data_IF_810690639291
#
_entry.id   IF_810690639291
#
_cell.length_a   1.000
_cell.length_b   1.000
_cell.length_c   1.000
_cell.angle_alpha   90.00
_cell.angle_beta   90.00
_cell.angle_gamma   90.00
#
_symmetry.space_group_name_H-M   'P 1'
#
loop_
_entity.id
_entity.type
_entity.pdbx_description
1 polymer ?
#
# COMPACT_ATOMS: atom_id res chain seq x y z
N UNK A 1 -39.27 -33.60 5.17
CA UNK A 1 -37.77 -32.70 5.12
C UNK A 1 -37.80 -31.38 4.68
N UNK A 2 -37.94 -30.11 5.78
CA UNK A 2 -37.96 -28.91 6.08
C UNK A 2 -36.03 -28.56 5.19
N UNK A 3 -36.34 -27.42 4.48
CA UNK A 3 -35.56 -26.94 3.83
C UNK A 3 -34.62 -26.10 4.87
N UNK A 4 -33.22 -26.48 5.08
CA UNK A 4 -32.20 -25.44 6.10
C UNK A 4 -32.14 -24.32 5.26
N UNK A 5 -32.56 -23.29 5.85
CA UNK A 5 -32.22 -21.71 6.00
C UNK A 5 -30.52 -21.62 5.31
N UNK A 6 -30.21 -20.74 4.72
CA UNK A 6 -28.77 -20.39 4.08
C UNK A 6 -28.59 -19.59 4.75
N UNK A 7 -27.34 -20.00 5.97
CA UNK A 7 -26.35 -19.14 6.33
C UNK A 7 -26.56 -17.98 5.78
N UNK A 8 -27.15 -16.63 7.03
CA UNK A 8 -26.94 -15.48 6.57
C UNK A 8 -25.47 -14.93 6.68
N UNK A 9 -24.53 -14.46 5.96
CA UNK A 9 -23.94 -13.79 6.14
C UNK A 9 -24.26 -12.81 7.03
N UNK A 10 -23.68 -12.84 8.05
CA UNK A 10 -23.59 -11.61 9.00
C UNK A 10 -22.10 -11.43 9.37
N UNK A 11 -22.40 -10.47 8.57
CA UNK A 11 -21.20 -9.41 8.89
C UNK A 11 -20.88 -9.29 10.58
N UNK A 12 -19.60 -9.15 11.14
CA UNK A 12 -19.57 -9.01 12.36
C UNK A 12 -20.17 -7.76 12.97
N UNK A 13 -21.06 -7.69 14.13
CA UNK A 13 -21.44 -6.67 14.47
C UNK A 13 -20.30 -5.84 14.81
N UNK A 14 -20.86 -4.13 14.28
CA UNK A 14 -20.23 -2.76 14.48
C UNK A 14 -19.80 -2.84 15.21
N UNK A 15 -18.77 -2.79 15.85
CA UNK A 15 -17.74 -2.30 16.65
C UNK A 15 -17.95 -1.34 17.80
N UNK A 16 -19.18 -0.27 17.95
CA UNK A 16 -19.70 0.71 18.42
C UNK A 16 -18.65 2.02 18.70
N UNK A 17 -18.81 2.82 19.42
CA UNK A 17 -17.85 4.10 20.03
C UNK A 17 -16.22 3.50 20.34
N UNK A 18 -16.70 2.52 20.93
CA UNK A 18 -15.45 1.80 22.20
C UNK A 18 -13.99 1.67 21.20
N UNK A 19 -13.83 1.95 19.82
CA UNK A 19 -12.73 2.02 18.82
C UNK A 19 -12.28 3.02 18.52
N UNK A 20 -11.36 4.03 18.88
CA UNK A 20 -10.72 4.90 18.28
C UNK A 20 -10.29 4.70 16.80
N UNK A 21 -10.00 5.04 16.11
CA UNK A 21 -9.11 5.18 14.55
C UNK A 21 -8.54 6.68 14.70
N UNK A 22 -8.47 7.43 15.57
CA UNK A 22 -7.90 8.75 15.81
C UNK A 22 -6.06 8.34 15.53
N UNK A 23 -5.59 7.55 16.06
CA UNK A 23 -3.93 7.14 16.33
C UNK A 23 -3.84 6.48 14.67
N UNK A 24 -4.47 5.84 14.10
CA UNK A 24 -4.13 5.70 12.29
C UNK A 24 -4.57 6.82 11.43
N UNK A 25 -5.69 7.75 11.96
CA UNK A 25 -5.37 9.07 10.88
C UNK A 25 -4.65 9.73 11.24
N UNK A 26 -3.55 10.11 12.27
CA UNK A 26 -2.77 10.72 12.94
C UNK A 26 -1.65 10.31 12.42
N UNK A 27 -1.48 9.59 12.48
CA UNK A 27 -0.16 8.81 11.74
C UNK A 27 -0.03 8.37 10.31
N UNK A 28 -1.22 8.78 9.93
CA UNK A 28 -1.44 8.97 8.17
C UNK A 28 -0.94 10.44 7.65
N UNK A 29 -1.77 11.06 8.58
CA UNK A 29 -1.16 12.36 8.16
C UNK A 29 0.24 12.84 8.39
N UNK A 30 0.78 12.11 9.42
CA UNK A 30 2.27 12.48 9.93
C UNK A 30 2.80 11.74 8.48
N UNK A 31 2.47 10.44 7.82
CA UNK A 31 3.07 10.28 6.61
C UNK A 31 3.38 10.91 5.25
N UNK A 32 1.93 11.92 5.46
CA UNK A 32 2.10 12.95 4.36
C UNK A 32 2.36 14.30 4.65
N UNK A 33 2.48 14.50 5.73
CA UNK A 33 3.44 15.75 5.96
C UNK A 33 5.21 15.51 5.76
N UNK A 34 5.42 14.50 6.00
CA UNK A 34 6.87 14.02 5.66
C UNK A 34 7.03 14.19 4.21
N UNK A 35 5.84 13.40 3.03
CA UNK A 35 5.77 13.48 1.91
C UNK A 35 5.62 14.93 1.30
N UNK A 36 5.34 15.96 1.93
CA UNK A 36 4.85 17.32 1.60
C UNK A 36 6.02 18.00 1.97
N UNK A 37 7.30 17.29 3.00
CA UNK A 37 8.25 18.21 3.17
C UNK A 37 9.33 17.35 2.11
N UNK A 38 9.34 16.28 2.07
CA UNK A 38 10.53 15.39 0.65
C UNK A 38 9.99 16.76 -0.67
N UNK A 39 8.94 17.28 -0.66
CA UNK A 39 8.86 18.35 -1.98
C UNK A 39 9.50 19.56 -1.97
N UNK A 40 9.39 19.62 -0.35
CA UNK A 40 10.53 20.86 -1.04
C UNK A 40 11.94 20.87 -0.91
N UNK A 41 12.47 19.55 -1.00
CA UNK A 41 13.92 19.55 -1.23
C UNK A 41 14.78 19.61 -2.65
N UNK A 42 15.51 20.59 -2.55
CA UNK A 42 15.93 20.82 -3.81
C UNK A 42 16.92 19.66 -4.45
N UNK A 43 16.81 19.98 -5.94
CA UNK A 43 17.16 19.00 -6.92
C UNK A 43 18.85 18.56 -6.21
N UNK A 44 19.47 19.91 -6.18
CA UNK A 44 21.13 19.90 -5.67
C UNK A 44 21.32 19.15 -4.39
N UNK A 45 20.06 18.31 -3.72
CA UNK A 45 20.64 18.12 -2.59
C UNK A 45 21.00 16.84 -2.36
N UNK A 46 22.20 16.44 -1.57
CA UNK A 46 22.50 14.98 -2.03
C UNK A 46 21.68 13.86 -1.96
N UNK A 47 21.71 12.77 -2.43
CA UNK A 47 20.80 11.70 -2.64
C UNK A 47 20.30 10.41 -1.77
N UNK A 48 21.46 10.37 -1.30
CA UNK A 48 21.96 8.92 -0.49
C UNK A 48 21.63 9.63 1.10
N UNK A 49 21.89 11.10 1.55
CA UNK A 49 21.34 11.65 2.73
C UNK A 49 20.00 11.96 3.00
N UNK A 50 19.75 12.36 1.75
CA UNK A 50 18.15 12.73 1.62
C UNK A 50 17.46 11.59 1.86
N UNK A 51 17.42 10.38 0.85
CA UNK A 51 16.81 9.04 0.90
C UNK A 51 17.12 8.96 2.22
N UNK A 52 18.13 8.42 2.86
CA UNK A 52 18.16 7.78 4.49
C UNK A 52 17.07 8.66 5.44
N UNK A 53 17.79 10.23 5.43
CA UNK A 53 16.62 11.07 6.29
C UNK A 53 15.14 10.66 6.07
N UNK A 54 14.79 10.54 5.13
CA UNK A 54 13.09 10.41 4.93
C UNK A 54 12.35 9.59 4.75
N UNK A 55 13.65 8.23 4.88
CA UNK A 55 13.40 6.70 4.91
C UNK A 55 13.22 6.57 6.67
N UNK A 56 13.91 6.79 7.45
CA UNK A 56 14.53 7.28 9.11
C UNK A 56 13.21 7.92 9.51
N UNK A 57 12.32 8.91 9.08
CA UNK A 57 11.46 9.51 9.32
C UNK A 57 10.01 8.78 9.29
N UNK A 58 9.89 8.16 8.31
CA UNK A 58 8.67 6.95 7.86
C UNK A 58 8.88 6.05 8.85
N UNK A 59 9.84 5.58 8.91
CA UNK A 59 10.06 4.06 10.00
C UNK A 59 9.89 4.25 10.98
N UNK A 60 9.81 5.92 11.65
CA UNK A 60 9.90 6.43 13.37
C UNK A 60 8.55 6.65 13.06
N UNK A 61 7.65 7.39 12.31
CA UNK A 61 6.20 6.87 12.03
C UNK A 61 5.65 5.18 12.31
N UNK A 62 5.94 5.00 11.77
CA UNK A 62 5.94 3.07 11.91
C UNK A 62 6.20 2.43 13.17
N UNK A 63 7.56 2.73 13.81
CA UNK A 63 7.10 2.48 15.21
C UNK A 63 6.67 2.66 16.50
N UNK A 64 6.17 4.05 16.41
CA UNK A 64 5.39 4.73 17.20
C UNK A 64 4.07 4.36 17.12
N UNK A 65 3.45 3.79 16.64
CA UNK A 65 2.34 2.77 16.23
C UNK A 65 2.06 2.13 17.41
N UNK A 66 0.30 2.22 17.65
CA UNK A 66 0.32 1.82 18.87
C UNK A 66 -0.42 0.14 18.24
N UNK A 67 -0.25 -0.67 19.43
CA UNK A 67 -0.09 -2.53 19.36
C UNK A 67 -0.91 -2.79 18.30
N UNK A 68 -2.18 -2.29 18.41
CA UNK A 68 -3.16 -2.57 17.24
C UNK A 68 -2.99 -2.32 15.85
N UNK A 69 -1.93 -1.39 15.29
CA UNK A 69 -1.73 -0.70 14.78
C UNK A 69 -0.63 -1.55 13.62
N UNK A 70 0.36 -2.03 14.83
CA UNK A 70 1.36 -2.34 14.04
C UNK A 70 1.09 -3.81 13.39
N UNK A 71 1.71 -3.43 12.12
CA UNK A 71 1.96 -5.13 11.61
C UNK A 71 3.04 -5.99 12.40
N UNK A 72 2.19 -7.46 11.95
CA UNK A 72 3.11 -8.28 12.69
C UNK A 72 3.34 -9.37 11.57
N UNK A 73 3.17 -9.32 10.34
CA UNK A 73 3.23 -10.69 9.38
C UNK A 73 3.00 -12.07 9.32
N UNK A 74 1.03 -11.40 9.64
CA UNK A 74 0.50 -12.40 9.66
C UNK A 74 0.20 -13.57 11.16
N UNK A 75 1.20 -12.80 11.92
CA UNK A 75 1.09 -13.68 13.42
C UNK A 75 -0.15 -13.10 14.10
N UNK A 76 -0.09 -13.88 15.69
CA UNK A 76 -1.31 -13.46 16.29
C UNK A 76 -1.27 -12.09 16.80
N UNK A 77 -2.76 -11.42 16.73
CA UNK A 77 -3.00 -10.63 16.94
C UNK A 77 -3.67 -10.28 18.52
N UNK A 78 -3.51 -8.84 18.94
CA UNK A 78 -4.49 -8.71 19.90
C UNK A 78 -5.79 -9.24 19.56
N UNK A 79 -6.49 -9.43 21.19
CA UNK A 79 -8.30 -10.06 20.61
C UNK A 79 -8.72 -9.14 20.71
N UNK A 80 -8.34 -7.51 20.47
CA UNK A 80 -9.60 -6.62 20.41
C UNK A 80 -9.25 -6.18 19.31
N UNK A 81 -8.61 -6.69 18.12
CA UNK A 81 -8.18 -5.91 16.32
C UNK A 81 -9.73 -6.60 16.11
N UNK A 82 -10.01 -5.55 15.63
CA UNK A 82 -11.12 -5.21 14.05
C UNK A 82 -11.03 -5.09 12.84
N UNK A 83 -11.92 -5.73 12.24
CA UNK A 83 -11.56 -5.23 10.62
C UNK A 83 -11.20 -4.12 10.26
N UNK A 84 -11.59 -2.81 10.96
CA UNK A 84 -11.10 -1.27 11.15
C UNK A 84 -10.02 -1.31 11.33
N UNK A 85 -9.21 -2.08 12.17
CA UNK A 85 -7.66 -1.69 12.42
C UNK A 85 -7.02 -2.47 10.94
N UNK A 86 -7.89 -3.73 10.43
CA UNK A 86 -6.95 -4.10 9.68
C UNK A 86 -7.05 -3.04 7.97
N UNK A 87 -8.24 -2.85 7.79
CA UNK A 87 -8.06 -0.96 7.16
C UNK A 87 -7.30 0.37 7.56
N UNK A 88 -6.93 0.05 8.91
CA UNK A 88 -6.00 0.79 8.99
C UNK A 88 -4.79 0.90 8.78
N UNK A 89 -4.56 -0.57 9.02
CA UNK A 89 -3.36 -1.05 8.99
C UNK A 89 -2.78 -0.95 7.42
N UNK A 90 -3.61 -0.95 6.19
CA UNK A 90 -3.56 -1.56 4.94
C UNK A 90 -3.54 -0.18 4.88
N UNK A 91 -3.73 1.14 5.28
CA UNK A 91 -3.80 2.77 4.61
C UNK A 91 -2.32 3.21 5.02
N UNK A 92 -2.00 2.36 6.59
CA UNK A 92 -0.89 2.83 6.65
C UNK A 92 0.38 2.79 6.40
N UNK A 93 0.77 1.44 6.02
CA UNK A 93 1.91 0.77 5.24
C UNK A 93 1.54 0.69 3.68
N UNK A 94 0.81 0.21 2.78
CA UNK A 94 0.88 0.71 1.77
C UNK A 94 0.97 2.05 1.41
N UNK A 95 0.40 2.97 1.83
CA UNK A 95 0.95 4.61 1.66
C UNK A 95 2.53 4.94 2.10
N UNK A 96 2.70 4.19 3.29
CA UNK A 96 4.23 4.57 3.64
C UNK A 96 5.32 3.58 2.68
N UNK A 97 4.58 2.48 2.03
CA UNK A 97 5.49 2.01 0.80
C UNK A 97 5.40 2.64 -0.02
N UNK A 98 4.49 3.12 -0.60
CA UNK A 98 4.10 3.93 -1.44
C UNK A 98 5.26 5.45 -1.57
N UNK A 99 5.28 6.21 -0.79
CA UNK A 99 5.69 7.39 -0.19
C UNK A 99 7.34 7.04 -0.32
N UNK A 100 7.69 5.93 0.51
CA UNK A 100 9.40 5.15 0.19
C UNK A 100 9.78 4.60 -1.41
N UNK A 101 8.97 4.30 -2.28
CA UNK A 101 9.20 4.45 -3.41
C UNK A 101 9.50 5.06 -3.91
N UNK A 102 8.44 6.67 -4.04
CA UNK A 102 8.57 7.89 -4.62
C UNK A 102 9.43 8.61 -3.89
N UNK A 103 10.20 8.47 -2.93
CA UNK A 103 11.27 8.75 -2.41
C UNK A 103 12.92 8.47 -3.08
N UNK A 104 12.61 7.18 -3.33
CA UNK A 104 13.45 6.08 -4.18
C UNK A 104 14.01 7.06 -5.40
N UNK A 105 12.25 7.09 -6.37
CA UNK A 105 12.54 7.50 -7.53
C UNK A 105 12.79 8.86 -7.77
N UNK A 106 12.50 9.97 -6.92
CA UNK A 106 12.63 11.15 -6.71
C UNK A 106 13.88 11.74 -6.60
N UNK A 107 15.06 11.05 -5.49
CA UNK A 107 16.28 11.19 -5.67
C UNK A 107 17.25 10.26 -6.37
N UNK A 108 16.85 9.63 -7.23
CA UNK A 108 17.57 8.71 -8.32
C UNK A 108 17.98 7.48 -7.51
N UNK A 109 18.88 6.79 -8.46
CA UNK A 109 19.51 5.50 -8.02
C UNK A 109 20.94 5.71 -6.97
N UNK A 110 20.56 5.20 -5.95
CA UNK A 110 21.42 4.66 -4.86
C UNK A 110 22.01 3.27 -5.07
N UNK A 111 23.59 3.04 -4.54
CA UNK A 111 24.01 1.68 -4.37
C UNK A 111 23.07 0.50 -3.83
N UNK A 112 22.30 1.26 -3.04
CA UNK A 112 21.05 0.66 -2.44
C UNK A 112 19.77 0.71 -3.12
N UNK A 113 19.35 1.80 -3.73
CA UNK A 113 18.19 1.51 -4.43
C UNK A 113 17.40 0.54 -5.04
N UNK A 114 17.99 -0.77 -5.90
CA UNK A 114 17.57 -2.11 -5.93
C UNK A 114 17.11 -2.80 -4.91
N UNK A 115 17.77 -3.07 -4.30
CA UNK A 115 17.73 -3.58 -2.64
C UNK A 115 16.63 -2.54 -1.71
N UNK A 116 16.60 -1.98 -2.07
CA UNK A 116 15.34 -0.66 -1.27
C UNK A 116 14.21 -1.14 -1.79
N UNK A 117 14.13 -1.05 -3.70
CA UNK A 117 12.61 -1.33 -4.12
C UNK A 117 12.37 -2.80 -3.73
N UNK A 118 13.40 -3.85 -3.53
CA UNK A 118 12.67 -5.24 -3.32
C UNK A 118 12.37 -5.46 -2.30
N UNK A 119 12.74 -4.99 -1.44
CA UNK A 119 12.12 -4.84 -0.23
C UNK A 119 10.44 -3.97 0.08
N UNK A 120 10.66 -3.17 -0.73
CA UNK A 120 9.12 -2.63 -0.61
C UNK A 120 8.54 -3.51 -1.43
N UNK A 121 8.61 -4.32 -2.63
CA UNK A 121 7.83 -4.85 -2.71
C UNK A 121 7.43 -6.40 -2.57
N UNK A 122 8.16 -6.65 -1.37
CA UNK A 122 8.25 -7.78 -0.43
C UNK A 122 7.13 -7.27 0.65
N UNK A 123 7.78 -6.36 1.37
CA UNK A 123 6.66 -6.19 2.27
C UNK A 123 5.04 -5.99 1.59
N UNK A 124 4.82 -5.47 0.39
CA UNK A 124 3.72 -5.19 -0.23
C UNK A 124 3.09 -6.49 -0.29
N UNK A 125 3.83 -7.49 -0.74
CA UNK A 125 3.37 -8.49 -1.37
C UNK A 125 3.13 -9.57 0.04
N UNK A 126 3.29 -9.01 1.27
CA UNK A 126 2.90 -9.60 2.39
C UNK A 126 1.78 -9.23 2.93
N UNK A 127 1.77 -7.73 2.76
CA UNK A 127 0.33 -6.97 3.24
C UNK A 127 -0.70 -7.93 2.47
N UNK A 128 -0.58 -7.57 0.94
CA UNK A 128 -1.69 -7.83 0.07
C UNK A 128 -2.20 -9.19 0.15
N UNK A 129 -1.03 -10.23 0.98
CA UNK A 129 -1.48 -12.31 0.76
C UNK A 129 -1.70 -12.22 2.53
N UNK A 130 -1.66 -11.27 3.70
CA UNK A 130 -2.17 -11.74 4.57
C UNK A 130 -3.27 -10.52 5.13
N UNK A 131 -3.65 -9.37 4.66
CA UNK A 131 -5.29 -8.75 4.74
C UNK A 131 -6.24 -9.80 4.11
N UNK A 132 -7.07 -9.52 5.20
CA UNK A 132 -8.28 -10.18 4.42
C UNK A 132 -9.11 -8.89 3.06
N UNK A 133 -9.55 -9.86 1.91
CA UNK A 133 -10.18 -9.16 1.20
C UNK A 133 -10.91 -7.83 1.18
N UNK A 134 -11.88 -8.42 1.81
CA UNK A 134 -12.96 -6.83 2.87
C UNK A 134 -11.99 -5.95 2.73
N UNK A 135 -11.01 -5.96 3.17
CA UNK A 135 -10.03 -4.27 3.90
C UNK A 135 -9.87 -4.03 2.23
N UNK A 136 -9.19 -4.58 1.04
CA UNK A 136 -9.03 -3.91 0.26
C UNK A 136 -10.42 -3.92 -0.70
N UNK A 137 -11.61 -4.36 -0.63
CA UNK A 137 -12.25 -4.06 -1.06
C UNK A 137 -13.05 -2.57 -0.65
N UNK A 138 -13.30 -2.34 0.74
CA UNK A 138 -13.34 -1.31 1.42
C UNK A 138 -12.18 -0.05 1.05
N UNK A 139 -11.11 -0.12 0.28
CA UNK A 139 -10.03 1.02 0.30
C UNK A 139 -9.68 0.96 -0.84
N UNK A 140 -10.00 0.10 -2.10
CA UNK A 140 -9.71 0.07 -3.15
C UNK A 140 -9.31 1.05 -4.19
N UNK A 141 -10.03 2.26 -4.06
CA UNK A 141 -10.27 3.57 -4.51
C UNK A 141 -8.83 4.24 -4.20
N UNK A 142 -8.36 4.23 -3.26
CA UNK A 142 -7.23 4.86 -2.55
C UNK A 142 -5.88 3.68 -2.80
N UNK A 143 -6.26 2.58 -2.40
CA UNK A 143 -4.82 1.42 -2.32
C UNK A 143 -4.61 1.34 -3.55
N UNK A 144 -5.16 1.02 -4.94
CA UNK A 144 -4.98 0.23 -5.90
C UNK A 144 -4.14 1.17 -6.85
N UNK A 145 -4.11 2.46 -6.61
CA UNK A 145 -3.36 3.29 -7.65
C UNK A 145 -2.32 3.16 -6.51
N UNK A 146 -1.90 3.16 -5.33
CA UNK A 146 -0.72 3.11 -4.42
C UNK A 146 0.32 1.93 -5.24
N UNK A 147 -0.42 0.60 -5.34
CA UNK A 147 0.05 -0.43 -5.60
C UNK A 147 0.95 -0.73 -6.86
N UNK A 148 -0.21 0.01 -7.56
CA UNK A 148 0.38 0.43 -9.09
C UNK A 148 1.51 1.36 -9.52
N UNK A 149 1.51 1.87 -8.67
CA UNK A 149 2.61 3.12 -8.82
C UNK A 149 3.81 2.20 -7.69
N UNK A 150 3.73 1.82 -7.16
CA UNK A 150 5.15 0.48 -6.02
C UNK A 150 5.63 -0.09 -7.55
N UNK A 151 4.35 -0.66 -8.11
CA UNK A 151 4.88 -1.52 -9.07
C UNK A 151 5.02 -0.97 -10.50
N UNK A 152 5.39 0.35 -10.99
CA UNK A 152 5.50 0.78 -11.63
C UNK A 152 7.31 1.11 -11.62
N UNK A 153 7.65 1.43 -10.16
CA UNK A 153 8.48 2.12 -10.07
C UNK A 153 9.54 1.01 -10.00
N UNK A 154 9.18 -0.60 -9.34
CA UNK A 154 9.46 -1.17 -9.88
C UNK A 154 10.43 -1.61 -10.65
N UNK A 155 9.48 -1.85 -11.93
CA UNK A 155 9.46 -2.24 -13.09
C UNK A 155 10.42 -1.36 -14.09
N UNK A 156 10.12 -0.09 -13.37
CA UNK A 156 11.58 1.24 -14.25
C UNK A 156 12.97 0.29 -13.42
N UNK A 157 12.76 0.30 -12.10
CA UNK A 157 14.16 -0.34 -11.75
C UNK A 157 14.58 -1.05 -12.31
N UNK A 158 13.97 -2.43 -12.57
CA UNK A 158 14.44 -3.58 -12.86
C UNK A 158 15.42 -3.15 -14.69
N UNK A 159 14.59 -2.19 -15.18
CA UNK A 159 14.82 -1.43 -16.50
C UNK A 159 16.08 -0.97 -16.72
N UNK A 160 16.79 -0.73 -15.74
CA UNK A 160 17.91 0.20 -15.54
C UNK A 160 19.10 -0.81 -15.31
N UNK A 161 19.18 -2.09 -14.75
CA UNK A 161 20.60 -2.88 -14.80
C UNK A 161 20.21 -3.89 -13.62
N UNK A 162 19.82 -5.20 -13.93
CA UNK A 162 19.66 -6.11 -12.88
C UNK A 162 20.27 -7.45 -13.63
N UNK A 163 21.21 -8.16 -12.62
CA UNK A 163 22.14 -9.41 -13.67
C UNK A 163 20.95 -10.77 -13.56
N UNK A 164 20.94 -11.66 -14.53
CA UNK A 164 20.45 -12.46 -14.69
C UNK A 164 19.50 -13.38 -14.08
N UNK A 165 19.86 -13.66 -12.19
CA UNK A 165 19.43 -14.63 -11.36
C UNK A 165 18.51 -13.52 -10.58
N UNK A 166 18.88 -12.04 -10.71
CA UNK A 166 18.10 -11.12 -9.96
C UNK A 166 16.81 -11.26 -10.51
N UNK A 167 16.70 -11.09 -12.17
CA UNK A 167 15.72 -10.82 -12.71
C UNK A 167 14.83 -11.99 -12.79
N UNK A 168 15.02 -13.02 -12.57
CA UNK A 168 14.13 -13.95 -11.95
C UNK A 168 13.25 -14.04 -11.00
N UNK A 169 14.19 -14.01 -9.99
CA UNK A 169 13.57 -13.33 -9.05
C UNK A 169 12.70 -12.17 -8.81
N UNK A 170 12.70 -11.13 -9.63
CA UNK A 170 12.32 -9.96 -9.57
C UNK A 170 10.74 -10.16 -10.55
N UNK A 171 10.90 -10.76 -11.35
CA UNK A 171 9.65 -11.23 -12.46
C UNK A 171 8.80 -12.39 -11.70
N UNK A 172 9.53 -13.04 -10.95
CA UNK A 172 8.56 -13.81 -9.80
C UNK A 172 7.32 -12.92 -8.70
N UNK A 173 8.22 -12.03 -8.45
CA UNK A 173 7.21 -10.85 -7.64
C UNK A 173 6.63 -10.13 -8.05
N UNK A 174 7.18 -9.56 -9.29
CA UNK A 174 6.12 -9.06 -10.26
C UNK A 174 4.81 -9.52 -10.95
N UNK A 175 5.26 -10.63 -10.98
CA UNK A 175 3.98 -11.53 -11.57
C UNK A 175 2.86 -12.24 -10.56
N UNK A 176 3.74 -11.59 -9.06
CA UNK A 176 2.50 -12.27 -8.02
C UNK A 176 1.53 -10.65 -7.79
N UNK A 177 2.07 -9.53 -7.86
CA UNK A 177 1.88 -8.32 -8.03
C UNK A 177 0.93 -8.09 -8.81
N UNK A 178 0.84 -8.55 -10.30
CA UNK A 178 0.30 -8.27 -11.48
C UNK A 178 -1.23 -9.10 -11.05
N UNK A 179 -1.19 -10.26 -10.31
CA UNK A 179 -2.07 -11.49 -10.32
C UNK A 179 -2.75 -10.96 -8.83
N UNK A 180 -2.05 -10.17 -8.08
CA UNK A 180 -2.95 -9.29 -6.95
C UNK A 180 -3.80 -8.19 -7.42
N UNK A 181 -3.35 -7.16 -8.65
CA UNK A 181 -4.18 -6.34 -8.59
C UNK A 181 -5.07 -6.69 -9.51
N UNK A 182 -4.89 -8.05 -10.57
CA UNK A 182 -5.97 -8.66 -11.02
C UNK A 182 -7.10 -8.82 -10.42
N UNK A 183 -7.00 -9.22 -9.46
CA UNK A 183 -7.85 -9.90 -8.13
C UNK A 183 -8.65 -8.49 -7.32
N UNK A 184 -7.80 -7.47 -7.57
CA UNK A 184 -8.52 -5.92 -7.09
C UNK A 184 -9.15 -4.72 -8.18
N UNK A 185 -8.71 -5.09 -9.51
CA UNK A 185 -9.10 -4.28 -10.13
C UNK A 185 -10.74 -3.75 -11.00
N UNK A 186 -11.61 -4.66 -10.06
CA UNK A 186 -13.06 -3.79 -9.95
C UNK A 186 -12.90 -2.39 -9.68
N UNK A 187 -11.91 -2.14 -8.82
CA UNK A 187 -11.28 -0.45 -8.74
C UNK A 187 -10.97 0.08 -9.83
N UNK A 188 -11.82 0.49 -11.20
CA UNK A 188 -11.31 1.44 -12.19
C UNK A 188 -11.14 2.87 -11.30
N UNK A 189 -10.17 3.38 -11.71
CA UNK A 189 -9.90 4.71 -10.97
C UNK A 189 -10.85 5.58 -11.50
N UNK A 190 -10.90 6.80 -10.67
CA UNK A 190 -11.72 7.81 -10.91
C UNK A 190 -11.30 8.41 -11.92
N UNK A 191 -12.17 8.08 -13.43
CA UNK A 191 -11.62 8.14 -14.96
C UNK A 191 -12.37 7.15 -15.93
N UNK A 192 -13.81 6.58 -15.38
CA UNK A 192 -14.62 6.59 -16.03
C UNK A 192 -15.74 7.81 -15.78
N UNK A 193 -14.71 9.10 -16.62
CA UNK A 193 -16.03 9.72 -17.14
C UNK A 193 -16.92 9.20 -18.07
N UNK A 194 -18.58 9.26 -17.83
CA UNK A 194 -19.36 9.02 -18.45
C UNK A 194 -18.82 9.46 -19.46
N UNK A 195 -18.84 8.45 -20.94
CA UNK A 195 -19.01 9.47 -21.99
C UNK A 195 -20.75 9.49 -22.24
N UNK A 196 -20.93 11.38 -22.75
CA UNK A 196 -22.20 11.24 -23.07
C UNK A 196 -22.92 10.48 -23.81
N UNK A 197 -23.73 10.10 -24.43
CA UNK A 197 -25.04 9.35 -24.76
C UNK A 197 -24.26 10.24 -26.57
N UNK A 198 -23.92 9.85 -26.99
CA UNK A 198 -23.92 9.78 -28.43
C UNK A 198 -24.76 10.38 -29.19
N UNK A 199 -25.86 11.92 -29.30
CA UNK A 199 -27.06 12.35 -29.46
C UNK A 199 -26.74 11.48 -31.17
N UNK A 200 -27.62 10.88 -31.55
CA UNK A 200 -27.81 10.58 -32.88
C UNK A 200 -29.07 11.72 -33.38
N UNK A 201 -28.40 12.42 -34.24
CA UNK A 201 -28.78 13.36 -34.80
C UNK A 201 -29.85 12.96 -35.73
N UNK A 202 -31.03 12.91 -35.60
CA UNK A 202 -32.47 12.64 -36.27
C UNK A 202 -32.73 13.27 -37.01
#
# INVERSE_FOLDING_TARGET
MEPKARDSCHEPPWHGDDTTYVPGLNSLSDLFLIWQEVQQVPESAEPQVTITRYLEKIQQVLDNLPPELRWRGGLSRPANVTEGHDVQIANLFVTSLNIRSNILQKFGPTDKSAEDHQKIVDDLLEILYHLPRAVFDANGSSLVPKIRDIGAAYLEQLGSGVGEVEIGDARIKLERLLRKLDDLDCWQGIGVLDTPPLRVDT
#
